data_IF_705119698716
#
_entry.id   IF_705119698716
#
_cell.length_a   1.000
_cell.length_b   1.000
_cell.length_c   1.000
_cell.angle_alpha   90.00
_cell.angle_beta   90.00
_cell.angle_gamma   90.00
#
_symmetry.space_group_name_H-M   'P 1'
#
loop_
_entity.id
_entity.type
_entity.pdbx_description
1 polymer ?
#
# COMPACT_ATOMS: atom_id res chain seq x y z
N UNK A 1 9.50 7.14 6.59
CA UNK A 1 8.17 7.65 5.85
C UNK A 1 7.50 6.82 4.63
N UNK A 2 6.68 5.89 4.36
CA UNK A 2 6.19 5.32 3.37
C UNK A 2 5.61 6.18 2.85
N UNK A 3 6.14 6.56 1.51
CA UNK A 3 5.86 7.37 0.69
C UNK A 3 5.11 7.15 -0.21
N UNK A 4 5.12 6.13 -1.09
CA UNK A 4 4.02 5.54 -1.80
C UNK A 4 2.67 4.94 -1.55
N UNK A 5 2.74 5.52 -0.16
CA UNK A 5 1.02 4.57 0.23
C UNK A 5 0.61 6.16 0.42
N UNK A 6 0.97 7.63 0.89
CA UNK A 6 1.17 8.57 1.11
C UNK A 6 0.27 8.74 -0.39
N UNK A 7 1.19 8.95 -1.56
CA UNK A 7 1.22 9.21 -2.81
C UNK A 7 -0.81 8.56 -3.82
N UNK A 8 -0.57 7.42 -3.40
CA UNK A 8 -1.92 6.49 -3.76
C UNK A 8 -2.74 7.41 -3.30
N UNK A 9 -2.86 7.30 -1.52
CA UNK A 9 -3.74 8.25 -1.12
C UNK A 9 -4.28 9.37 -1.69
N UNK A 10 -2.96 10.29 -1.76
CA UNK A 10 -3.71 12.14 -2.44
C UNK A 10 -4.04 11.60 -3.90
N UNK A 11 -3.33 10.51 -4.52
CA UNK A 11 -3.90 10.91 -5.96
C UNK A 11 -5.35 10.54 -6.12
N UNK A 12 -5.69 9.53 -5.16
CA UNK A 12 -7.31 9.66 -4.87
C UNK A 12 -8.11 10.40 -4.22
N UNK A 13 -7.75 11.71 -3.99
CA UNK A 13 -8.11 12.81 -2.60
C UNK A 13 -8.81 12.73 -1.65
N UNK A 14 -7.99 11.64 -0.87
CA UNK A 14 -8.54 10.73 0.34
C UNK A 14 -7.82 11.33 1.15
N UNK A 15 -8.62 11.65 2.62
CA UNK A 15 -7.83 11.80 4.18
C UNK A 15 -7.54 10.48 4.40
N UNK A 16 -6.66 10.76 5.49
CA UNK A 16 -5.91 9.28 6.59
C UNK A 16 -7.45 9.08 6.90
N UNK A 17 -8.48 9.75 7.60
CA UNK A 17 -9.53 9.31 7.83
C UNK A 17 -10.67 8.29 7.26
N UNK A 18 -10.62 8.96 5.87
CA UNK A 18 -11.79 8.20 4.64
C UNK A 18 -11.10 7.05 4.35
N UNK A 19 -9.34 6.88 4.38
CA UNK A 19 -8.68 5.47 3.88
C UNK A 19 -8.94 4.38 4.89
N UNK A 20 -8.53 5.02 6.50
CA UNK A 20 -9.29 4.17 7.08
C UNK A 20 -10.64 3.85 7.18
N UNK A 21 -11.58 4.35 7.36
CA UNK A 21 -13.18 4.01 6.66
C UNK A 21 -12.96 2.99 5.72
N UNK A 22 -12.56 3.18 4.73
CA UNK A 22 -12.84 2.41 3.53
C UNK A 22 -11.68 0.85 3.79
N UNK A 23 -11.02 0.82 4.73
CA UNK A 23 -9.87 -0.15 4.83
C UNK A 23 -10.82 -0.83 6.47
N UNK A 24 -11.59 -0.29 7.14
CA UNK A 24 -11.91 -0.43 8.35
C UNK A 24 -11.12 -0.64 9.61
N UNK A 25 -10.02 0.49 9.22
CA UNK A 25 -9.14 0.21 10.69
C UNK A 25 -9.08 1.61 11.24
N UNK A 26 -8.53 2.03 12.20
CA UNK A 26 -8.28 3.40 12.78
C UNK A 26 -7.27 4.26 11.87
N UNK A 27 -7.67 5.58 12.10
CA UNK A 27 -6.51 6.68 11.24
C UNK A 27 -4.99 6.92 11.80
N UNK A 28 -5.48 6.72 12.66
CA UNK A 28 -4.57 6.74 13.96
C UNK A 28 -3.65 4.96 13.41
N UNK A 29 -3.63 4.05 13.11
CA UNK A 29 -3.17 2.84 12.60
C UNK A 29 -2.67 3.10 11.40
N UNK A 30 -3.44 3.74 10.34
CA UNK A 30 -2.82 4.44 9.24
C UNK A 30 -1.90 5.16 8.98
N UNK A 31 -2.01 6.39 10.09
CA UNK A 31 -0.78 7.53 10.17
C UNK A 31 0.51 6.58 10.45
N UNK A 32 0.68 5.73 11.43
CA UNK A 32 1.44 4.88 11.82
C UNK A 32 2.26 3.83 10.89
N UNK A 33 1.03 3.63 9.81
CA UNK A 33 1.56 2.85 8.63
C UNK A 33 2.58 3.32 7.61
N UNK A 34 1.39 4.48 7.31
CA UNK A 34 2.25 5.83 6.45
C UNK A 34 3.60 6.22 7.25
N UNK A 35 3.67 6.55 8.25
CA UNK A 35 5.06 6.75 8.60
C UNK A 35 6.30 5.82 8.96
N UNK A 36 5.43 4.72 8.85
CA UNK A 36 6.53 3.55 8.87
C UNK A 36 7.14 3.25 10.42
N UNK A 37 6.06 4.11 10.97
CA UNK A 37 5.93 3.34 12.54
C UNK A 37 5.45 2.21 13.08
N UNK A 38 5.32 1.31 12.15
CA UNK A 38 4.52 -0.24 12.54
C UNK A 38 4.09 -0.63 11.07
N UNK A 39 4.41 -1.90 11.64
CA UNK A 39 4.20 -2.79 10.36
C UNK A 39 2.36 -3.21 9.79
N UNK A 40 1.91 -3.18 8.94
CA UNK A 40 0.41 -3.75 9.01
C UNK A 40 0.91 -5.25 9.15
N UNK A 41 -0.03 -6.05 9.36
CA UNK A 41 -0.67 -7.16 9.13
C UNK A 41 -0.73 -7.72 7.63
N UNK A 42 -0.62 -9.09 7.45
CA UNK A 42 -0.91 -9.71 5.97
C UNK A 42 -2.31 -9.55 5.71
N UNK A 43 -3.40 -9.43 6.78
CA UNK A 43 -4.60 -9.05 6.63
C UNK A 43 -4.71 -7.75 5.81
N UNK A 44 -4.20 -6.83 6.65
CA UNK A 44 -3.77 -5.40 6.63
C UNK A 44 -3.54 -4.76 5.13
N UNK A 45 -2.33 -5.66 4.95
CA UNK A 45 -1.75 -5.21 3.40
C UNK A 45 -2.67 -5.70 2.41
N UNK A 46 -3.36 -7.08 2.58
CA UNK A 46 -4.35 -7.04 1.06
C UNK A 46 -5.40 -6.74 1.21
N UNK A 47 -5.91 -5.87 2.31
CA UNK A 47 -6.91 -4.44 1.91
C UNK A 47 -6.22 -3.43 1.23
N UNK A 48 -4.55 -3.14 1.65
CA UNK A 48 -4.52 -2.23 0.77
C UNK A 48 -4.18 -2.76 -0.73
N UNK A 49 -4.01 -3.94 -0.61
CA UNK A 49 -3.91 -3.70 -1.90
C UNK A 49 -4.84 -3.96 -2.54
N UNK A 50 -6.51 -4.58 -2.18
CA UNK A 50 -7.71 -4.84 -2.99
C UNK A 50 -8.34 -3.12 -3.04
N UNK A 51 -7.89 -2.43 -1.97
CA UNK A 51 -8.70 -0.99 -2.33
C UNK A 51 -7.56 -0.28 -3.32
N UNK A 52 -5.79 -0.30 -3.29
CA UNK A 52 -5.38 0.94 -4.43
C UNK A 52 -5.33 -0.48 -5.81
N UNK A 53 -5.36 -1.64 -5.65
CA UNK A 53 -5.28 -2.12 -7.19
C UNK A 53 -3.79 -2.28 -6.93
N UNK A 54 -3.11 -2.55 -6.23
CA UNK A 54 -1.63 -2.15 -6.10
C UNK A 54 -0.88 -3.75 -5.55
N UNK A 55 0.23 -4.13 -6.16
CA UNK A 55 0.97 -5.79 -5.29
C UNK A 55 1.19 -4.99 -3.74
N UNK A 56 0.77 -5.89 -2.80
CA UNK A 56 1.51 -5.19 -1.79
C UNK A 56 2.72 -5.22 -1.54
N UNK A 57 3.92 -5.88 -2.60
CA UNK A 57 5.27 -5.91 -2.81
C UNK A 57 5.49 -4.13 -3.21
N UNK A 58 5.00 -3.42 -3.82
CA UNK A 58 4.77 -2.08 -4.51
C UNK A 58 4.23 -1.11 -3.53
N UNK A 59 3.09 -1.69 -2.18
CA UNK A 59 2.98 -0.60 -1.25
C UNK A 59 3.54 -0.56 -0.26
N UNK A 60 4.40 -1.79 -0.05
CA UNK A 60 5.17 -1.86 0.92
C UNK A 60 6.78 -2.09 0.76
N UNK A 61 7.57 -1.95 0.00
CA UNK A 61 8.60 -2.16 -0.70
C UNK A 61 9.57 -2.01 0.65
N UNK A 62 9.30 -1.68 1.52
CA UNK A 62 10.57 -1.63 3.23
C UNK A 62 10.05 -3.20 3.99
N UNK A 63 9.41 -3.67 3.72
CA UNK A 63 9.10 -5.11 4.39
C UNK A 63 9.49 -6.12 3.03
N UNK A 64 9.37 -5.80 2.12
CA UNK A 64 9.96 -6.60 0.97
C UNK A 64 10.98 -7.34 0.20
N UNK A 65 11.47 -5.70 0.45
CA UNK A 65 12.98 -5.07 -0.08
C UNK A 65 13.76 -6.03 -0.06
N UNK A 66 13.76 -7.49 0.64
CA UNK A 66 14.84 -8.29 0.98
C UNK A 66 15.36 -9.43 -0.75
N UNK A 67 14.53 -9.24 -0.98
CA UNK A 67 14.50 -10.11 -2.64
C UNK A 67 14.74 -9.27 -3.66
N UNK A 68 15.57 -8.09 -4.01
CA UNK A 68 15.74 -7.44 -5.06
C UNK A 68 16.68 -8.12 -5.65
N UNK A 69 16.17 -9.32 -6.72
CA UNK A 69 16.55 -9.74 -7.24
C UNK A 69 15.84 -10.30 -8.60
N UNK A 70 15.16 -9.28 -8.84
CA UNK A 70 14.36 -9.91 -10.12
C UNK A 70 13.89 -8.42 -10.96
N UNK A 71 14.63 -8.23 -11.86
CA UNK A 71 14.28 -7.00 -12.71
C UNK A 71 13.19 -6.75 -13.36
N UNK A 72 12.68 -6.33 -13.70
CA UNK A 72 11.85 -6.10 -14.80
C UNK A 72 10.70 -6.73 -15.44
N UNK A 73 9.79 -6.97 -14.97
CA UNK A 73 8.50 -7.14 -16.46
C UNK A 73 7.52 -5.80 -16.23
N UNK A 74 8.17 -5.29 -17.18
CA UNK A 74 7.00 -4.22 -17.67
C UNK A 74 6.12 -4.93 -18.29
N UNK A 75 5.02 -4.63 -17.87
CA UNK A 75 3.39 -4.55 -19.39
C UNK A 75 3.06 -6.09 -19.61
N UNK A 76 2.29 -6.35 -19.49
CA UNK A 76 1.08 -6.43 -20.73
C UNK A 76 -0.18 -6.80 -20.42
N UNK A 77 -1.02 -6.17 -20.29
CA UNK A 77 -2.44 -6.16 -20.44
C UNK A 77 -2.73 -7.47 -21.00
N UNK A 78 -3.71 -8.70 -20.45
CA UNK A 78 -4.38 -9.82 -21.18
C UNK A 78 -6.03 -9.26 -21.57
N UNK A 79 -6.17 -8.70 -22.84
CA UNK A 79 -7.64 -8.95 -23.48
C UNK A 79 -7.20 -9.83 -24.28
N UNK A 80 -7.47 -10.88 -25.13
CA UNK A 80 -7.70 -11.49 -25.80
C UNK A 80 -8.40 -13.03 -25.37
#
# INVERSE_FOLDING_TARGET
MRERLVNERTLRNLTQEELAEALELSAVFIRKIEKGERNPSIKTMKKYQSFFDVRVTELFPDIFNDFDDTKCIKDTKLIG
#
